data_IF_268136188117
#
_entry.id   IF_268136188117
#
_cell.length_a   1.000
_cell.length_b   1.000
_cell.length_c   1.000
_cell.angle_alpha   90.00
_cell.angle_beta   90.00
_cell.angle_gamma   90.00
#
_symmetry.space_group_name_H-M   'P 1'
#
loop_
_entity.id
_entity.type
_entity.pdbx_description
1 polymer ?
#
# COMPACT_ATOMS: atom_id res chain seq x y z
N UNK A 1 1.06 -20.93 16.33
CA UNK A 1 0.00 -20.16 16.19
C UNK A 1 0.75 -18.51 15.15
N UNK A 2 1.31 -18.39 13.95
CA UNK A 2 1.78 -17.39 13.08
C UNK A 2 0.72 -16.13 13.34
N UNK A 3 0.89 -15.32 14.39
CA UNK A 3 -0.16 -14.32 14.73
C UNK A 3 -0.38 -13.37 12.94
N UNK A 4 -1.92 -13.31 12.71
CA UNK A 4 -2.95 -13.00 11.35
C UNK A 4 -2.35 -11.02 11.70
N UNK A 5 -2.33 -11.31 12.81
CA UNK A 5 -2.51 -9.14 13.00
C UNK A 5 -1.69 -8.49 12.55
N UNK A 6 -0.40 -8.73 11.71
CA UNK A 6 0.54 -7.93 11.18
C UNK A 6 -0.41 -7.78 9.88
N UNK A 7 -1.13 -8.71 9.44
CA UNK A 7 -1.74 -8.20 7.78
C UNK A 7 -2.65 -7.29 8.06
N UNK A 8 -4.12 -7.53 9.41
CA UNK A 8 -4.86 -6.53 9.85
C UNK A 8 -4.17 -5.23 9.83
N UNK A 9 -3.19 -5.40 10.57
CA UNK A 9 -2.43 -3.62 11.10
C UNK A 9 -2.38 -3.41 9.35
N UNK A 10 -1.50 -3.65 8.43
CA UNK A 10 -1.08 -3.33 7.37
C UNK A 10 -2.24 -3.14 5.89
N UNK A 11 -3.44 -3.36 6.47
CA UNK A 11 -4.94 -3.34 5.79
C UNK A 11 -5.56 -1.86 6.45
N UNK A 12 -5.39 -2.18 7.63
CA UNK A 12 -5.79 -0.82 8.33
C UNK A 12 -5.03 0.59 8.28
N UNK A 13 -3.25 -0.01 8.00
CA UNK A 13 -2.61 1.29 7.38
C UNK A 13 -2.37 1.72 6.01
N UNK A 14 -3.17 0.56 5.28
CA UNK A 14 -3.19 1.20 4.22
C UNK A 14 -4.74 1.83 3.85
N UNK A 15 -5.83 1.63 4.89
CA UNK A 15 -6.71 2.37 4.60
C UNK A 15 -6.93 3.46 5.03
N UNK A 16 -6.14 4.05 6.20
CA UNK A 16 -6.18 5.08 6.94
C UNK A 16 -5.23 6.03 6.13
N UNK A 17 -3.79 5.75 5.44
CA UNK A 17 -3.02 6.69 5.12
C UNK A 17 -3.25 6.92 3.85
N UNK A 18 -3.79 6.15 2.57
CA UNK A 18 -4.84 7.05 1.60
C UNK A 18 -5.36 8.07 1.97
N UNK A 19 -6.49 8.21 2.55
CA UNK A 19 -7.28 9.14 2.62
C UNK A 19 -6.42 10.51 3.60
N UNK A 20 -5.67 9.67 4.59
CA UNK A 20 -4.89 10.83 5.78
C UNK A 20 -3.98 11.53 5.09
N UNK A 21 -3.08 11.20 3.70
CA UNK A 21 -2.13 11.73 3.34
C UNK A 21 -2.89 12.59 2.31
N UNK A 22 -3.68 11.98 1.40
CA UNK A 22 -4.14 13.06 0.52
C UNK A 22 -5.15 14.64 0.60
N UNK A 23 -5.42 14.52 2.76
CA UNK A 23 -5.72 15.81 2.67
C UNK A 23 -4.80 16.74 3.25
N UNK A 24 -3.83 16.00 3.94
CA UNK A 24 -2.54 16.31 4.31
C UNK A 24 -1.74 16.90 3.11
N UNK A 25 -1.41 16.49 2.09
CA UNK A 25 -0.54 16.95 1.19
C UNK A 25 -1.57 18.06 -0.36
N UNK A 26 -2.75 18.07 -0.05
CA UNK A 26 -3.21 18.85 -0.84
C UNK A 26 -3.40 20.25 -0.27
N UNK A 27 -3.29 20.56 1.07
CA UNK A 27 -2.81 21.39 1.82
C UNK A 27 -1.36 22.06 1.39
N UNK A 28 -0.32 20.84 1.76
CA UNK A 28 1.17 21.51 1.23
C UNK A 28 1.23 21.64 0.26
N UNK A 29 0.43 21.43 -1.07
CA UNK A 29 0.21 21.04 -2.43
C UNK A 29 -0.20 22.97 -3.13
N UNK A 30 -0.86 23.24 -1.87
CA UNK A 30 -2.15 24.66 -2.69
C UNK A 30 -1.01 25.41 -1.62
N UNK A 31 -0.12 25.54 -1.08
CA UNK A 31 0.65 26.06 -0.62
C UNK A 31 1.99 26.88 -0.83
N UNK A 32 2.43 25.17 -1.17
CA UNK A 32 4.10 25.84 -1.99
C UNK A 32 4.38 25.37 -2.79
N UNK A 33 3.71 24.74 -3.86
CA UNK A 33 3.67 23.90 -5.49
C UNK A 33 5.33 23.05 -5.11
N UNK A 34 5.01 21.99 -4.28
CA UNK A 34 5.83 21.48 -4.01
C UNK A 34 6.15 20.41 -5.37
N UNK A 35 7.00 19.96 -6.14
CA UNK A 35 6.98 19.21 -7.11
C UNK A 35 8.67 18.17 -6.22
N UNK A 36 8.00 17.28 -6.46
CA UNK A 36 8.98 15.63 -5.98
C UNK A 36 9.60 15.06 -7.59
N UNK A 37 10.43 14.73 -7.79
CA UNK A 37 11.30 13.88 -9.19
C UNK A 37 10.54 14.61 -10.75
N UNK A 38 10.08 16.16 -10.67
CA UNK A 38 9.05 16.50 -11.30
C UNK A 38 8.14 16.36 -11.60
N UNK A 39 7.08 16.16 -10.63
CA UNK A 39 5.87 15.37 -10.42
C UNK A 39 5.12 16.23 -9.08
N UNK A 40 3.89 16.64 -9.23
CA UNK A 40 3.33 16.66 -7.91
C UNK A 40 3.32 15.69 -7.29
N UNK A 41 3.74 16.43 -5.70
CA UNK A 41 3.81 15.78 -4.55
C UNK A 41 2.78 14.64 -4.26
N UNK A 42 1.47 14.71 -4.70
CA UNK A 42 0.33 14.23 -4.91
C UNK A 42 0.43 12.46 -5.95
N UNK A 43 1.34 12.99 -7.34
CA UNK A 43 1.43 11.80 -7.94
C UNK A 43 2.07 10.87 -7.38
N UNK A 44 3.58 11.58 -6.57
CA UNK A 44 4.22 10.40 -5.83
C UNK A 44 3.85 10.14 -4.70
N UNK A 45 2.69 10.43 -3.98
CA UNK A 45 2.30 9.91 -2.82
C UNK A 45 1.64 7.92 -3.52
N UNK A 46 0.38 8.75 -4.80
CA UNK A 46 -0.10 7.93 -5.14
C UNK A 46 0.93 6.56 -5.14
N UNK A 47 1.65 6.91 -5.74
CA UNK A 47 2.92 5.80 -6.77
C UNK A 47 3.42 4.71 -5.61
N UNK A 48 4.08 5.92 -4.05
CA UNK A 48 4.00 5.12 -3.06
C UNK A 48 3.15 4.34 -2.61
N UNK A 49 1.78 4.84 -2.46
CA UNK A 49 0.70 3.72 -2.00
C UNK A 49 0.52 2.51 -2.62
N UNK A 50 1.02 2.51 -3.93
CA UNK A 50 0.88 1.30 -4.92
C UNK A 50 2.57 0.53 -4.45
N UNK A 51 3.27 1.09 -4.72
CA UNK A 51 4.51 0.62 -4.06
C UNK A 51 4.55 -0.44 -2.60
N UNK A 52 3.95 0.52 -1.60
CA UNK A 52 3.59 -0.10 -0.37
C UNK A 52 2.55 -1.51 -0.50
N UNK A 53 1.25 -0.92 -1.57
CA UNK A 53 0.55 -2.48 -1.70
C UNK A 53 1.77 -3.83 -2.11
N UNK A 54 2.09 -3.42 -3.43
CA UNK A 54 2.96 -4.40 -3.95
C UNK A 54 3.44 -5.21 -2.96
N UNK A 55 4.36 -4.43 -2.42
CA UNK A 55 5.50 -4.53 -1.18
C UNK A 55 5.03 -5.98 0.06
N UNK A 56 3.57 -4.88 0.47
CA UNK A 56 2.62 -5.78 1.22
C UNK A 56 2.51 -7.47 0.96
N UNK A 57 1.77 -7.20 -0.96
CA UNK A 57 1.32 -9.12 -1.11
C UNK A 57 2.46 -9.70 -1.18
N UNK A 58 3.58 -9.12 -1.56
CA UNK A 58 4.95 -10.07 -1.63
C UNK A 58 5.20 -10.21 -0.36
N UNK A 59 4.85 -9.82 0.42
CA UNK A 59 5.67 -10.39 1.95
C UNK A 59 4.68 -11.00 2.60
N UNK A 60 3.46 -10.78 2.47
CA UNK A 60 2.22 -11.70 2.23
C UNK A 60 2.27 -13.43 1.67
N UNK A 61 2.93 -12.88 0.24
CA UNK A 61 3.11 -14.35 -0.46
C UNK A 61 4.57 -14.79 0.20
N UNK A 62 5.57 -14.46 0.42
CA UNK A 62 6.60 -14.81 1.11
C UNK A 62 6.28 -15.54 2.72
N UNK A 63 5.42 -15.13 3.22
CA UNK A 63 5.14 -15.38 4.56
C UNK A 63 4.00 -16.61 4.35
N UNK A 64 3.01 -16.80 4.18
CA UNK A 64 2.27 -17.78 3.62
C UNK A 64 2.53 -18.37 2.63
N UNK A 65 3.71 -19.42 2.10
CA UNK A 65 3.70 -20.20 0.47
C UNK A 65 2.18 -20.64 0.54
N UNK A 66 1.30 -21.62 1.26
CA UNK A 66 0.34 -21.91 1.61
C UNK A 66 -0.82 -21.54 0.47
N UNK A 67 -0.38 -20.45 0.40
CA UNK A 67 -1.84 -19.61 -0.56
C UNK A 67 -1.38 -19.80 -2.01
N UNK A 68 -0.41 -20.35 -2.59
CA UNK A 68 -0.24 -21.61 -4.13
C UNK A 68 -1.06 -22.20 -4.40
N UNK A 69 -1.36 -23.26 -3.66
CA UNK A 69 -2.49 -24.29 -3.68
C UNK A 69 -3.73 -23.82 -3.76
N UNK A 70 -3.74 -22.98 -3.33
CA UNK A 70 -5.73 -23.07 -3.52
C UNK A 70 -5.81 -22.28 -4.89
N UNK A 71 -4.74 -21.41 -5.66
CA UNK A 71 -5.15 -20.95 -6.52
C UNK A 71 -5.08 -21.44 -7.69
N UNK A 72 -3.82 -22.75 -7.75
CA UNK A 72 -4.35 -23.99 -8.44
C UNK A 72 -5.00 -24.91 -8.15
N UNK A 73 -5.86 -25.69 -7.35
CA UNK A 73 -7.14 -26.26 -7.36
C UNK A 73 -8.37 -25.30 -8.16
N UNK A 74 -8.19 -24.13 -7.88
CA UNK A 74 -9.70 -23.45 -8.43
C UNK A 74 -9.53 -23.32 -9.97
N UNK A 75 -8.39 -23.94 -10.73
CA UNK A 75 -8.23 -23.72 -12.39
C UNK A 75 -8.31 -25.49 -12.48
N UNK A 76 -8.45 -26.49 -11.92
CA UNK A 76 -8.19 -27.90 -12.54
C UNK A 76 -10.11 -28.30 -12.12
#
# INVERSE_FOLDING_TARGET
MKSKVPLYLLSLIAYLGMPLGVIWMNRIYEERHVFVLGMPLLLFWMVLWILLGVGIMLLVHRLNPDNLEDEKEATE
#
